data_IF_180111386615
#
_entry.id   IF_180111386615
#
_cell.length_a   1.000
_cell.length_b   1.000
_cell.length_c   1.000
_cell.angle_alpha   90.00
_cell.angle_beta   90.00
_cell.angle_gamma   90.00
#
_symmetry.space_group_name_H-M   'P 1'
#
loop_
_entity.id
_entity.type
_entity.pdbx_description
1 polymer ?
#
# COMPACT_ATOMS: atom_id res chain seq x y z
N UNK A 1 2.86 17.73 -2.72
CA UNK A 1 2.36 16.61 -3.08
C UNK A 1 0.86 16.56 -2.29
N UNK A 2 -0.31 16.32 -3.48
CA UNK A 2 -1.71 16.03 -3.08
C UNK A 2 -1.78 14.66 -1.76
N UNK A 3 -2.66 15.27 -1.29
CA UNK A 3 -3.47 14.45 0.05
C UNK A 3 -4.53 14.27 0.72
N UNK A 4 -5.27 13.07 0.80
CA UNK A 4 -6.57 12.82 1.05
C UNK A 4 -6.52 12.50 2.39
N UNK A 5 -7.66 13.25 3.01
CA UNK A 5 -7.98 13.34 4.27
C UNK A 5 -8.35 11.94 4.69
N UNK A 6 -7.86 10.72 5.16
CA UNK A 6 -8.19 9.91 5.97
C UNK A 6 -8.47 9.75 7.66
N UNK A 7 -9.54 9.50 8.23
CA UNK A 7 -10.13 9.98 9.41
C UNK A 7 -9.16 11.36 10.11
N UNK A 8 -8.85 11.92 9.83
CA UNK A 8 -8.44 13.24 9.48
C UNK A 8 -6.94 13.40 9.58
N UNK A 9 -5.97 12.58 9.24
CA UNK A 9 -4.92 12.70 8.78
C UNK A 9 -4.53 12.86 7.50
N UNK A 10 -3.61 13.19 6.87
CA UNK A 10 -3.15 13.68 5.71
C UNK A 10 -2.65 12.37 5.00
N UNK A 11 -3.28 11.88 4.16
CA UNK A 11 -2.54 10.72 3.76
C UNK A 11 -2.08 10.94 2.41
N UNK A 12 -1.05 10.73 1.86
CA UNK A 12 -0.25 10.90 0.99
C UNK A 12 -0.32 9.57 -0.54
N UNK A 13 -0.80 9.69 -1.22
CA UNK A 13 -1.48 8.40 -1.73
C UNK A 13 0.32 8.34 -2.56
N UNK A 14 0.20 6.50 -2.78
CA UNK A 14 1.32 6.03 -3.41
C UNK A 14 2.20 7.25 -4.91
N UNK A 15 1.00 7.21 -5.79
CA UNK A 15 1.12 7.81 -6.91
C UNK A 15 1.92 9.40 -6.57
N UNK A 16 1.58 9.86 -5.70
CA UNK A 16 2.27 11.02 -5.40
C UNK A 16 3.30 11.19 -4.63
N UNK A 17 3.85 9.69 -3.60
CA UNK A 17 4.80 9.73 -3.49
C UNK A 17 6.19 9.17 -4.60
N UNK A 18 5.47 8.21 -5.80
CA UNK A 18 6.25 7.73 -7.17
C UNK A 18 6.67 9.30 -7.18
N UNK A 19 5.94 9.87 -7.86
CA UNK A 19 6.01 11.64 -8.51
C UNK A 19 7.11 12.43 -8.01
N UNK A 20 7.59 12.57 -6.28
CA UNK A 20 8.15 13.37 -5.95
C UNK A 20 9.44 12.30 -5.89
N UNK A 21 9.32 11.32 -5.57
CA UNK A 21 10.61 10.42 -5.91
C UNK A 21 11.13 10.37 -7.58
N UNK A 22 10.54 10.84 -8.72
CA UNK A 22 10.61 10.37 -9.51
C UNK A 22 11.55 11.76 -9.89
N UNK A 23 10.96 13.16 -9.45
CA UNK A 23 11.70 14.28 -9.33
C UNK A 23 13.16 14.38 -8.72
N UNK A 24 12.92 13.81 -7.42
CA UNK A 24 14.23 13.73 -6.71
C UNK A 24 15.59 13.16 -6.86
N UNK A 25 14.95 11.75 -7.12
CA UNK A 25 15.95 10.76 -7.98
C UNK A 25 16.12 10.20 -9.53
N UNK A 26 15.98 11.27 -10.40
CA UNK A 26 15.94 10.45 -11.37
C UNK A 26 16.44 9.62 -12.03
N UNK A 27 17.88 9.49 -11.82
CA UNK A 27 18.89 8.27 -12.26
C UNK A 27 18.17 6.53 -11.31
N UNK A 28 17.93 6.81 -10.51
CA UNK A 28 17.53 5.78 -9.63
C UNK A 28 15.85 4.77 -10.30
N UNK A 29 16.55 3.54 -10.58
CA UNK A 29 15.67 2.59 -10.63
C UNK A 29 14.68 2.12 -10.54
N UNK A 30 13.29 1.76 -10.57
CA UNK A 30 12.30 1.30 -10.06
C UNK A 30 11.92 0.28 -10.58
N UNK A 31 12.23 -1.26 -9.91
CA UNK A 31 12.21 -2.12 -10.45
C UNK A 31 10.67 -3.29 -9.36
N UNK A 32 10.15 -3.80 -9.96
CA UNK A 32 8.74 -4.35 -9.95
C UNK A 32 8.73 -5.93 -10.60
N UNK A 33 8.76 -6.89 -9.61
CA UNK A 33 8.98 -8.53 -9.67
C UNK A 33 7.93 -9.02 -9.55
N UNK A 34 7.07 -9.75 -9.98
CA UNK A 34 5.71 -10.97 -9.55
C UNK A 34 6.54 -12.03 -8.96
N UNK A 35 6.69 -12.44 -7.38
CA UNK A 35 7.47 -13.60 -7.00
C UNK A 35 6.75 -14.88 -7.09
N UNK A 36 4.82 -14.24 -6.77
CA UNK A 36 4.33 -15.38 -7.22
C UNK A 36 2.64 -15.35 -7.95
N UNK A 37 2.03 -15.24 -8.22
CA UNK A 37 0.47 -15.47 -8.93
C UNK A 37 -0.15 -16.92 -9.50
N UNK A 38 -1.14 -16.82 -9.00
CA UNK A 38 -2.18 -17.70 -9.45
C UNK A 38 -3.47 -17.11 -9.03
N UNK A 39 -4.74 -17.78 -9.38
CA UNK A 39 -5.95 -17.80 -9.16
C UNK A 39 -6.49 -17.03 -8.23
N UNK A 40 -5.95 -17.06 -7.32
CA UNK A 40 -6.39 -16.64 -5.48
C UNK A 40 -5.34 -15.31 -5.11
N UNK A 41 -4.47 -15.71 -5.57
CA UNK A 41 -3.27 -14.46 -4.98
C UNK A 41 -2.37 -14.36 -5.97
N UNK A 42 -2.25 -12.80 -5.44
CA UNK A 42 -0.47 -12.55 -6.32
C UNK A 42 0.57 -12.22 -4.88
N UNK A 43 1.84 -11.97 -5.21
CA UNK A 43 2.95 -11.96 -4.49
C UNK A 43 4.05 -10.95 -4.86
N UNK A 44 4.14 -9.45 -4.60
CA UNK A 44 4.73 -8.99 -5.48
C UNK A 44 6.29 -8.52 -4.70
N UNK A 45 7.46 -8.15 -5.66
CA UNK A 45 8.74 -7.10 -4.45
C UNK A 45 8.72 -6.01 -5.55
N UNK A 46 8.96 -4.89 -5.16
CA UNK A 46 8.85 -3.60 -5.49
C UNK A 46 11.00 -3.94 -4.79
N UNK A 47 11.74 -2.93 -5.78
CA UNK A 47 13.04 -2.40 -5.53
C UNK A 47 13.50 -1.30 -5.84
N UNK A 48 14.01 -0.38 -5.21
CA UNK A 48 14.72 0.57 -5.71
C UNK A 48 16.38 0.87 -5.70
N UNK A 49 16.79 1.31 -6.70
CA UNK A 49 18.18 0.89 -6.81
C UNK A 49 18.58 2.09 -7.42
N UNK A 50 19.85 2.58 -7.06
CA UNK A 50 20.95 3.35 -7.52
C UNK A 50 21.39 3.29 -9.03
N UNK A 51 22.16 4.45 -9.23
CA UNK A 51 22.83 4.38 -11.06
C UNK A 51 24.16 3.18 -10.98
N UNK A 52 24.23 2.87 -9.51
CA UNK A 52 25.21 1.45 -9.37
C UNK A 52 24.69 -0.05 -9.59
N UNK A 53 23.54 0.41 -9.69
CA UNK A 53 22.79 -1.47 -9.39
C UNK A 53 22.29 -1.77 -7.97
N UNK A 54 23.21 -0.61 -6.92
CA UNK A 54 22.96 -0.90 -5.35
C UNK A 54 21.31 -1.06 -4.87
N UNK A 55 20.85 -2.00 -4.41
CA UNK A 55 19.48 -1.83 -3.83
C UNK A 55 19.40 -0.97 -2.96
N UNK A 56 18.78 -0.17 -2.84
CA UNK A 56 18.43 0.78 -1.55
C UNK A 56 17.32 0.81 -0.48
N UNK A 57 16.42 0.45 -1.50
CA UNK A 57 14.64 0.13 -0.75
C UNK A 57 14.13 -0.94 -1.17
N UNK A 58 13.46 -2.05 -0.44
CA UNK A 58 12.47 -2.96 -0.99
C UNK A 58 11.52 -3.29 -0.18
N UNK A 59 10.44 -3.28 -1.03
CA UNK A 59 8.92 -3.85 -0.52
C UNK A 59 8.28 -4.95 -1.42
N UNK A 60 7.44 -5.79 -0.39
CA UNK A 60 7.05 -7.23 -0.78
C UNK A 60 5.46 -6.63 0.18
N UNK A 61 4.67 -7.33 -1.35
CA UNK A 61 3.21 -7.12 -1.34
C UNK A 61 2.67 -8.54 -1.24
N UNK A 62 1.37 -9.20 -0.70
CA UNK A 62 0.61 -9.99 -1.06
C UNK A 62 -0.64 -9.55 -0.90
N UNK A 63 -1.42 -9.86 -1.97
CA UNK A 63 -2.92 -9.61 -2.30
C UNK A 63 -3.75 -10.69 -2.48
N UNK A 64 -4.72 -11.01 -1.78
CA UNK A 64 -6.09 -12.13 -2.34
C UNK A 64 -7.04 -11.96 -3.32
N UNK A 65 -7.03 -12.42 -3.91
CA UNK A 65 -8.25 -11.68 -5.06
C UNK A 65 -9.60 -11.73 -4.70
N UNK A 66 -10.05 -12.20 -3.02
CA UNK A 66 -11.31 -12.60 -2.80
C UNK A 66 -10.57 -11.65 -1.50
N UNK A 67 -10.09 -10.54 -1.16
CA UNK A 67 -10.32 -9.78 -0.14
C UNK A 67 -11.08 -8.61 -0.25
N UNK A 68 -11.31 -7.60 -1.15
CA UNK A 68 -11.77 -6.68 -1.91
C UNK A 68 -12.96 -7.16 -3.19
N UNK A 69 -13.55 -6.15 -3.26
CA UNK A 69 -14.32 -5.96 -4.49
C UNK A 69 -13.31 -4.95 -5.55
N UNK A 70 -12.11 -4.32 -5.21
CA UNK A 70 -11.31 -4.01 -6.04
C UNK A 70 -10.28 -5.22 -5.87
N UNK A 71 -10.28 -5.97 -5.63
CA UNK A 71 -8.86 -7.22 -5.78
C UNK A 71 -9.69 -8.47 -6.69
N UNK A 72 -10.91 -8.40 -6.37
CA UNK A 72 -12.28 -9.70 -7.61
C UNK A 72 -11.76 -9.38 -8.72
N UNK A 73 -10.80 -8.02 -9.25
CA UNK A 73 -10.82 -7.34 -10.86
C UNK A 73 -9.59 -6.77 -10.47
N UNK A 74 -8.73 -6.68 -9.89
CA UNK A 74 -7.42 -5.86 -10.03
C UNK A 74 -6.51 -6.11 -8.79
N UNK A 75 -6.27 -7.55 -8.52
CA UNK A 75 -5.61 -7.63 -6.93
C UNK A 75 -3.86 -7.88 -7.63
N UNK A 76 -3.76 -8.00 -8.62
CA UNK A 76 -2.30 -7.63 -9.07
C UNK A 76 -2.22 -6.31 -9.51
N UNK A 77 -2.88 -5.34 -9.47
CA UNK A 77 -2.33 -3.80 -9.61
C UNK A 77 -1.73 -3.70 -8.40
N UNK A 78 -3.48 -3.57 -7.54
CA UNK A 78 -3.44 -3.39 -6.13
C UNK A 78 -2.05 -4.22 -5.14
N UNK A 79 -1.44 -5.24 -5.51
CA UNK A 79 -0.45 -5.81 -4.98
C UNK A 79 0.90 -4.87 -5.69
N UNK A 80 1.50 -4.70 -6.72
CA UNK A 80 1.99 -3.72 -7.27
C UNK A 80 2.33 -2.21 -6.79
N UNK A 81 0.68 -1.33 -6.41
CA UNK A 81 0.81 -0.32 -5.59
C UNK A 81 0.99 -0.56 -4.10
N UNK A 82 0.87 -1.74 -3.54
CA UNK A 82 0.58 -2.14 -2.01
C UNK A 82 2.78 -2.39 -2.29
N UNK A 83 3.33 -3.29 -3.11
CA UNK A 83 4.70 -3.04 -3.12
C UNK A 83 5.33 -1.69 -3.17
N UNK A 84 4.58 -0.96 -4.21
CA UNK A 84 5.22 0.35 -3.91
C UNK A 84 5.48 1.37 -2.73
N UNK A 85 4.51 1.05 -2.37
CA UNK A 85 3.91 1.91 -0.65
C UNK A 85 5.03 1.54 0.03
N UNK A 86 5.40 0.31 0.40
CA UNK A 86 6.10 -0.67 0.97
C UNK A 86 7.97 0.08 0.54
N UNK A 87 8.29 -0.19 -0.69
CA UNK A 87 9.29 0.37 -1.01
C UNK A 87 9.90 1.48 -0.91
N UNK A 88 8.78 2.31 -1.24
CA UNK A 88 9.11 3.81 -0.77
C UNK A 88 9.07 4.13 0.36
N UNK A 89 8.21 3.53 1.29
CA UNK A 89 8.08 4.10 2.38
C UNK A 89 9.51 3.37 3.46
N UNK A 90 10.28 2.00 3.22
CA UNK A 90 11.67 2.05 3.36
C UNK A 90 12.47 2.92 3.32
N UNK A 91 12.59 3.45 1.75
CA UNK A 91 13.20 4.27 1.29
C UNK A 91 13.32 5.85 1.78
N UNK A 92 12.09 6.02 2.73
CA UNK A 92 11.94 7.17 3.20
C UNK A 92 10.53 8.31 3.28
N UNK A 93 10.36 7.97 2.27
CA UNK A 93 8.65 8.55 1.45
C UNK A 93 7.79 8.35 2.23
N UNK A 94 6.89 9.10 2.96
CA UNK A 94 5.37 8.71 3.86
C UNK A 94 5.67 8.08 4.99
N UNK A 95 6.87 7.47 5.32
CA UNK A 95 7.24 6.42 6.54
C UNK A 95 6.39 7.05 7.91
N UNK A 96 6.00 8.26 8.08
CA UNK A 96 5.53 8.71 9.04
C UNK A 96 3.72 8.73 9.09
N UNK A 97 3.69 8.61 7.88
CA UNK A 97 1.82 8.88 7.06
C UNK A 97 1.16 7.27 7.03
N UNK A 98 2.06 6.64 6.40
CA UNK A 98 1.47 4.81 6.13
C UNK A 98 2.15 4.79 5.14
N UNK A 99 3.24 2.78 5.62
CA UNK A 99 3.79 2.42 4.62
C UNK A 99 2.34 1.47 3.75
N UNK A 100 1.36 1.46 4.26
CA UNK A 100 -0.12 0.47 3.47
C UNK A 100 -0.30 1.68 2.47
N UNK A 101 -1.04 0.98 1.24
CA UNK A 101 -1.18 1.12 0.03
C UNK A 101 -3.13 2.33 0.56
N UNK A 102 -3.94 2.96 -0.17
CA UNK A 102 -4.66 3.39 -0.16
C UNK A 102 -5.92 2.73 0.20
N UNK A 103 -5.85 1.51 -0.63
CA UNK A 103 -7.34 -0.01 -0.39
C UNK A 103 -6.94 -0.71 0.87
N UNK A 104 -5.65 -0.37 1.55
CA UNK A 104 -5.43 -1.42 2.74
C UNK A 104 -5.91 -0.63 3.55
N UNK A 105 -5.51 1.18 3.74
CA UNK A 105 -6.62 1.66 4.74
C UNK A 105 -7.81 1.80 4.26
N UNK A 106 -8.63 2.32 3.69
CA UNK A 106 -9.75 2.33 3.49
C UNK A 106 -10.57 0.73 3.66
N UNK A 107 -9.85 -0.19 3.60
CA UNK A 107 -10.26 -1.25 4.22
C UNK A 107 -10.01 -1.50 5.95
N UNK A 108 -8.92 -1.06 6.50
CA UNK A 108 -8.88 -1.46 7.65
C UNK A 108 -9.82 -0.33 8.42
N UNK A 109 -10.37 0.84 7.64
CA UNK A 109 -11.47 1.62 8.45
C UNK A 109 -12.76 1.03 8.25
N UNK A 110 -13.31 0.43 7.27
CA UNK A 110 -14.17 -0.25 7.02
C UNK A 110 -14.12 -1.39 7.99
N UNK A 111 -13.33 -2.06 8.45
CA UNK A 111 -13.34 -2.98 9.45
C UNK A 111 -13.61 -2.64 11.01
N UNK A 112 -12.44 -1.11 11.59
CA UNK A 112 -13.06 -0.85 13.13
C UNK A 112 -14.37 -0.16 12.74
N UNK A 113 -14.87 -0.02 11.67
CA UNK A 113 -16.63 1.09 11.92
C UNK A 113 -17.26 -0.44 12.00
N UNK A 114 -16.82 -1.42 11.34
CA UNK A 114 -18.59 -2.34 11.41
C UNK A 114 -18.01 -3.17 13.06
N UNK A 115 -16.70 -3.02 13.47
CA UNK A 115 -16.29 -3.75 14.99
C UNK A 115 -17.28 -2.82 16.11
N UNK A 116 -16.91 -1.39 15.57
CA UNK A 116 -17.51 -0.45 16.51
C UNK A 116 -19.31 -0.77 16.86
N UNK A 117 -19.86 -0.56 15.68
CA UNK A 117 -21.36 -1.43 15.37
C UNK A 117 -21.78 -1.94 16.42
N UNK A 118 -21.03 -3.42 15.86
CA UNK A 118 -21.20 -4.60 16.94
C UNK A 118 -21.42 -4.22 17.97
N UNK A 119 -20.33 -3.62 18.56
CA UNK A 119 -20.21 -2.61 20.18
C UNK A 119 -20.93 -2.36 21.24
N UNK A 120 -21.79 -1.41 20.00
CA UNK A 120 -22.80 -0.76 20.02
C UNK A 120 -24.17 -1.32 20.43
N UNK A 121 -24.47 -2.00 19.27
CA UNK A 121 -25.48 -3.01 19.14
C UNK A 121 -25.70 -4.03 19.95
N UNK A 122 -24.42 -4.69 20.86
CA UNK A 122 -24.61 -5.50 21.86
C UNK A 122 -24.34 -4.96 23.52
N UNK A 123 -25.65 -4.56 23.47
CA UNK A 123 -25.79 -4.32 25.17
C UNK A 123 -25.49 -5.25 26.07
N UNK A 124 -24.20 -5.32 26.69
CA UNK A 124 -24.19 -6.24 27.51
C UNK A 124 -24.50 -5.25 28.80
N UNK A 125 -25.70 -5.46 29.33
CA UNK A 125 -26.02 -5.09 30.99
C UNK A 125 -26.01 -6.58 31.20
N UNK A 126 -25.40 -6.32 32.49
CA UNK A 126 -25.36 -7.47 33.55
C UNK A 126 -27.03 -8.24 34.06
#
# INVERSE_FOLDING_TARGET
MESIKIKGKDYVMVNERLKAFREEHKEYSLISEIISIDNESCVMKASILDENGRVLATGHAQEDKMSSMINQTSFVENCETSAWGRALGNFGYGIDTSVASANEVAMAIAKQELQTREVIGGEYIW
#
